data_IF_894780798983
#
_entry.id   IF_894780798983
#
_cell.length_a   1.000
_cell.length_b   1.000
_cell.length_c   1.000
_cell.angle_alpha   90.00
_cell.angle_beta   90.00
_cell.angle_gamma   90.00
#
_symmetry.space_group_name_H-M   'P 1'
#
loop_
_entity.id
_entity.type
_entity.pdbx_description
1 polymer ?
#
# COMPACT_ATOMS: atom_id res chain seq x y z
N UNK A 1 -12.52 -4.16 -32.36
CA UNK A 1 -13.15 -3.51 -31.25
C UNK A 1 -12.20 -3.07 -29.97
N UNK A 2 -11.83 -2.08 -29.91
CA UNK A 2 -10.98 -1.52 -29.06
C UNK A 2 -11.84 -1.51 -27.25
N UNK A 3 -11.28 -1.78 -26.48
CA UNK A 3 -12.26 -1.26 -25.17
C UNK A 3 -12.55 0.01 -24.21
N UNK A 4 -13.69 0.54 -24.51
CA UNK A 4 -13.73 1.56 -24.49
C UNK A 4 -13.16 1.60 -22.25
N UNK A 5 -11.93 2.45 -22.17
CA UNK A 5 -11.51 2.33 -20.78
C UNK A 5 -12.69 3.62 -20.03
N UNK A 6 -13.79 3.11 -19.79
CA UNK A 6 -14.88 3.91 -19.05
C UNK A 6 -14.05 4.46 -17.52
N UNK A 7 -13.49 5.50 -17.06
CA UNK A 7 -12.87 6.12 -16.74
C UNK A 7 -14.08 6.23 -15.16
N UNK A 8 -13.22 5.03 -14.05
CA UNK A 8 -14.00 4.77 -12.34
C UNK A 8 -13.57 5.90 -12.25
N UNK A 9 -14.64 6.26 -11.32
CA UNK A 9 -14.86 7.72 -10.46
C UNK A 9 -14.65 6.83 -9.18
N UNK A 10 -13.21 6.97 -8.59
CA UNK A 10 -12.59 6.85 -7.12
C UNK A 10 -13.44 7.54 -5.89
N UNK A 11 -13.92 7.37 -4.51
CA UNK A 11 -13.85 8.15 -4.09
C UNK A 11 -12.47 8.64 -3.12
N UNK A 12 -12.75 9.89 -2.75
CA UNK A 12 -11.10 10.42 -2.07
C UNK A 12 -10.53 9.26 -0.90
N UNK A 13 -11.31 8.37 -0.31
CA UNK A 13 -10.90 7.60 0.32
C UNK A 13 -9.83 6.46 -0.22
N UNK A 14 -10.26 6.25 -1.33
CA UNK A 14 -9.96 4.75 -2.31
C UNK A 14 -8.83 5.94 -3.21
N UNK A 15 -8.90 6.86 -3.88
CA UNK A 15 -7.65 7.59 -4.08
C UNK A 15 -6.80 7.54 -3.48
N UNK A 16 -7.09 8.12 -2.01
CA UNK A 16 -5.72 8.05 -1.14
C UNK A 16 -5.40 6.68 -0.59
N UNK A 17 -6.02 5.63 -0.86
CA UNK A 17 -5.56 3.99 -0.70
C UNK A 17 -4.38 3.59 -2.12
N UNK A 18 -5.08 4.16 -2.79
CA UNK A 18 -4.55 3.21 -4.36
C UNK A 18 -3.35 4.27 -4.59
N UNK A 19 -3.17 5.81 -3.70
CA UNK A 19 -1.86 6.63 -4.24
C UNK A 19 -0.82 5.88 -2.84
N UNK A 20 -1.65 5.46 -1.94
CA UNK A 20 -0.17 4.91 -0.87
C UNK A 20 -0.10 3.46 -1.03
N UNK A 21 -0.56 2.77 -1.88
CA UNK A 21 -0.41 1.58 -2.64
C UNK A 21 0.93 1.54 -3.50
N UNK A 22 0.42 2.56 -4.15
CA UNK A 22 2.06 3.39 -5.23
C UNK A 22 2.90 4.10 -4.15
N UNK A 23 2.94 4.60 -3.33
CA UNK A 23 3.66 4.99 -2.60
C UNK A 23 4.74 4.24 -1.85
N UNK A 24 4.25 2.78 -1.29
CA UNK A 24 4.96 1.59 -0.88
C UNK A 24 5.61 1.10 -1.98
N UNK A 25 5.59 1.22 -3.03
CA UNK A 25 6.00 0.66 -4.60
C UNK A 25 7.32 1.23 -4.97
N UNK A 26 7.21 2.72 -4.38
CA UNK A 26 7.88 3.72 -4.84
C UNK A 26 8.97 3.53 -3.90
N UNK A 27 8.97 3.24 -2.36
CA UNK A 27 9.95 3.21 -1.14
C UNK A 27 10.55 1.81 -1.56
N UNK A 28 10.17 0.54 -2.41
CA UNK A 28 10.41 -0.79 -2.28
C UNK A 28 12.13 -0.55 -3.69
N UNK A 29 11.51 -0.10 -4.94
CA UNK A 29 12.48 0.88 -5.48
C UNK A 29 13.89 1.23 -4.86
N UNK A 30 13.71 1.83 -3.95
CA UNK A 30 15.03 2.34 -3.19
C UNK A 30 15.69 1.02 -2.60
N UNK A 31 15.00 0.35 -2.05
CA UNK A 31 16.12 -0.84 -1.45
C UNK A 31 16.59 -1.94 -2.22
N UNK A 32 18.04 -2.34 -1.62
CA UNK A 32 18.49 -3.86 -2.49
C UNK A 32 17.67 -4.46 -2.94
N UNK A 33 18.30 -4.78 -4.64
CA UNK A 33 17.87 -5.48 -5.77
C UNK A 33 17.05 -6.78 -4.92
N UNK A 34 18.24 -7.39 -3.86
CA UNK A 34 17.64 -8.80 -3.48
C UNK A 34 16.71 -8.74 -2.49
N UNK A 35 15.84 -7.85 -2.19
CA UNK A 35 15.64 -7.87 -0.99
C UNK A 35 13.89 -7.28 -2.11
N UNK A 36 13.77 -6.58 -2.48
CA UNK A 36 12.77 -6.15 -3.35
C UNK A 36 11.42 -7.00 -3.85
N UNK A 37 11.42 -8.37 -3.94
CA UNK A 37 10.65 -9.25 -3.93
C UNK A 37 10.23 -9.34 -3.15
N UNK A 38 10.66 -9.97 -1.58
CA UNK A 38 10.23 -9.85 -0.72
C UNK A 38 9.08 -8.54 -0.07
N UNK A 39 9.78 -7.48 0.07
CA UNK A 39 8.81 -6.45 -0.33
C UNK A 39 7.57 -6.19 -0.73
N UNK A 40 7.61 -6.55 -1.86
CA UNK A 40 6.68 -6.01 -2.74
C UNK A 40 5.78 -7.83 -2.63
N UNK A 41 6.10 -8.60 -2.38
CA UNK A 41 4.88 -9.73 -1.65
C UNK A 41 4.42 -9.41 -0.26
N UNK A 42 5.47 -8.80 0.54
CA UNK A 42 4.82 -8.13 1.87
C UNK A 42 3.76 -7.17 1.99
N UNK A 43 3.65 -6.25 0.83
CA UNK A 43 2.73 -5.14 0.79
C UNK A 43 1.74 -6.04 0.14
N UNK A 44 1.91 -6.83 -1.09
CA UNK A 44 0.51 -7.18 -1.37
C UNK A 44 0.26 -7.73 -0.70
N UNK A 45 0.62 -8.96 0.44
CA UNK A 45 -0.11 -9.48 1.52
C UNK A 45 -1.07 -8.44 1.99
N UNK A 46 -0.16 -7.67 2.65
CA UNK A 46 -1.17 -7.17 3.66
C UNK A 46 -2.61 -6.14 3.22
N UNK A 47 -2.08 -6.17 1.89
CA UNK A 47 -3.24 -5.07 1.25
C UNK A 47 -4.43 -6.08 0.60
N UNK A 48 -4.60 -7.28 1.21
CA UNK A 48 -5.29 -8.55 0.71
C UNK A 48 -5.73 -9.43 2.08
N UNK A 49 -4.95 -9.21 3.37
CA UNK A 49 -5.49 -9.55 4.52
C UNK A 49 -6.60 -9.68 5.03
N UNK A 50 -6.73 -8.46 4.29
CA UNK A 50 -7.49 -8.05 4.96
C UNK A 50 -9.31 -7.82 4.31
N UNK A 51 -10.61 -8.43 4.95
CA UNK A 51 -11.53 -8.51 3.88
C UNK A 51 -12.48 -7.52 4.36
N UNK A 52 -12.07 -6.11 3.50
CA UNK A 52 -12.84 -5.38 3.53
C UNK A 52 -13.89 -4.62 2.73
N UNK A 53 -14.79 -4.12 2.76
CA UNK A 53 -15.96 -3.45 1.90
C UNK A 53 -15.57 -2.01 1.58
N UNK A 54 -16.21 -1.69 0.43
CA UNK A 54 -16.39 0.08 0.05
C UNK A 54 -17.04 0.75 1.43
N UNK A 55 -17.76 0.32 2.43
CA UNK A 55 -18.53 0.63 2.94
C UNK A 55 -17.66 0.76 4.59
N UNK A 56 -16.57 0.39 4.90
CA UNK A 56 -15.69 -0.01 6.04
C UNK A 56 -14.93 1.11 5.81
N UNK A 57 -15.10 2.11 5.85
CA UNK A 57 -14.70 3.76 5.76
C UNK A 57 -13.56 3.77 7.07
N UNK A 58 -14.50 3.68 8.64
CA UNK A 58 -13.34 3.74 9.33
C UNK A 58 -11.89 3.08 9.65
N UNK A 59 -12.49 1.27 9.26
CA UNK A 59 -11.42 0.57 9.42
C UNK A 59 -10.54 0.73 8.08
N UNK A 60 -10.59 1.06 6.87
CA UNK A 60 -10.04 1.59 6.13
C UNK A 60 -9.16 2.90 6.56
N UNK A 61 -9.45 3.77 7.08
CA UNK A 61 -8.84 5.18 7.52
C UNK A 61 -7.90 4.84 8.44
N UNK A 62 -8.15 3.53 9.49
CA UNK A 62 -7.45 3.14 11.03
C UNK A 62 -6.46 2.50 10.08
N UNK A 63 -6.19 1.71 9.24
CA UNK A 63 -5.41 0.40 8.57
C UNK A 63 -4.43 1.64 7.60
N UNK A 64 -4.89 2.62 6.72
CA UNK A 64 -4.19 3.60 6.25
C UNK A 64 -3.37 4.44 6.89
N UNK A 65 -3.71 4.93 7.52
CA UNK A 65 -3.19 5.72 8.98
C UNK A 65 -1.98 4.63 9.40
N UNK A 66 -2.19 3.45 9.78
CA UNK A 66 -1.38 2.74 10.56
C UNK A 66 -0.13 2.13 9.43
N UNK A 67 -0.78 1.98 8.05
CA UNK A 67 0.32 1.67 7.27
C UNK A 67 1.08 2.94 6.90
N UNK A 68 1.08 4.54 7.16
CA UNK A 68 1.74 5.32 6.50
C UNK A 68 2.84 5.48 8.00
N UNK A 69 2.20 5.60 9.15
CA UNK A 69 3.35 5.36 10.27
C UNK A 69 4.11 4.58 10.21
N UNK A 70 4.37 3.11 9.74
CA UNK A 70 5.02 2.51 9.58
C UNK A 70 6.17 2.70 8.08
N UNK A 71 5.63 2.96 6.99
CA UNK A 71 6.46 3.73 5.75
C UNK A 71 6.80 4.50 6.44
N UNK A 72 6.43 5.69 7.15
CA UNK A 72 7.54 6.74 7.70
C UNK A 72 8.87 6.16 8.67
N UNK A 73 8.41 5.15 9.58
CA UNK A 73 9.34 4.56 10.34
C UNK A 73 10.41 3.88 10.01
N UNK A 74 9.78 3.48 8.75
CA UNK A 74 10.81 3.00 7.48
C UNK A 74 12.00 3.87 6.85
N UNK A 75 11.45 4.81 7.05
CA UNK A 75 12.35 5.57 5.89
C UNK A 75 13.50 6.40 6.93
N UNK A 76 12.89 6.59 8.49
CA UNK A 76 13.55 7.88 9.00
C UNK A 76 14.82 6.12 10.10
N UNK A 77 15.41 5.16 9.31
CA UNK A 77 16.10 4.39 9.56
C UNK A 77 16.05 3.54 10.82
N UNK A 78 14.68 3.25 11.33
CA UNK A 78 14.27 2.12 11.38
C UNK A 78 14.37 0.61 10.94
N UNK A 79 15.47 0.01 11.27
CA UNK A 79 15.50 -1.73 10.97
C UNK A 79 14.39 -2.25 10.48
N UNK A 80 13.43 -2.19 9.43
CA UNK A 80 12.95 -2.96 8.99
C UNK A 80 13.37 -4.25 8.17
N UNK A 81 14.32 -4.41 7.96
CA UNK A 81 14.98 -5.74 7.89
C UNK A 81 14.61 -7.35 8.59
N UNK A 82 14.03 -6.47 10.07
CA UNK A 82 13.22 -7.37 10.80
C UNK A 82 12.13 -7.59 10.69
N UNK A 83 11.36 -7.15 9.43
CA UNK A 83 9.62 -7.96 9.29
C UNK A 83 9.97 -9.71 9.46
N UNK A 84 9.49 -10.15 10.61
CA UNK A 84 9.51 -10.85 10.81
C UNK A 84 8.77 -11.93 9.77
#
# INVERSE_FOLDING_TARGET
MSPVTTKIRHSGLQIEVINFYRKCFRAIRKKPLETRNRFRNFVRTQFQQHNLLPKDHSAIEYLLRRGKRQLEADKTGGEIYSLK
#
